data_IF_375740991263
#
_entry.id   IF_375740991263
#
_cell.length_a   1.000
_cell.length_b   1.000
_cell.length_c   1.000
_cell.angle_alpha   90.00
_cell.angle_beta   90.00
_cell.angle_gamma   90.00
#
_symmetry.space_group_name_H-M   'P 1'
#
loop_
_entity.id
_entity.type
_entity.pdbx_description
1 polymer ?
#
# COMPACT_ATOMS: atom_id res chain seq x y z
N UNK A 1 3.69 21.94 17.13
CA UNK A 1 3.92 20.52 17.08
C UNK A 1 4.64 20.47 15.96
N UNK A 2 4.52 21.02 14.90
CA UNK A 2 5.41 21.21 13.31
C UNK A 2 6.75 20.79 13.43
N UNK A 3 7.57 21.22 14.59
CA UNK A 3 8.89 20.98 14.53
C UNK A 3 9.26 19.51 15.32
N UNK A 4 8.86 18.33 15.26
CA UNK A 4 9.36 17.06 15.57
C UNK A 4 9.54 16.95 14.35
N UNK A 5 10.91 16.22 14.82
CA UNK A 5 12.11 15.72 13.18
C UNK A 5 11.04 14.42 11.99
N UNK A 6 9.96 13.39 12.85
CA UNK A 6 9.33 12.85 12.29
C UNK A 6 8.23 13.84 11.35
N UNK A 7 7.75 14.72 11.74
CA UNK A 7 6.69 15.83 11.05
C UNK A 7 7.57 16.39 9.98
N UNK A 8 8.47 17.28 10.07
CA UNK A 8 9.56 17.86 8.94
C UNK A 8 10.13 16.88 8.16
N UNK A 9 10.47 15.64 8.67
CA UNK A 9 10.90 14.73 7.29
C UNK A 9 9.58 13.86 6.43
N UNK A 10 8.64 14.27 6.84
CA UNK A 10 7.15 13.76 6.06
C UNK A 10 6.72 14.51 5.30
N UNK A 11 6.90 15.77 6.01
CA UNK A 11 6.21 16.99 5.09
C UNK A 11 7.41 17.58 4.30
N UNK A 12 8.30 17.13 4.55
CA UNK A 12 9.62 17.70 3.44
C UNK A 12 9.54 16.74 2.16
N UNK A 13 9.65 15.61 2.96
CA UNK A 13 9.65 14.30 2.06
C UNK A 13 8.33 13.89 0.96
N UNK A 14 6.92 14.33 1.40
CA UNK A 14 5.74 15.01 0.79
C UNK A 14 5.61 16.01 -0.29
N UNK A 15 6.46 16.75 0.01
CA UNK A 15 6.76 18.07 -0.57
C UNK A 15 7.81 17.87 -2.17
N UNK A 16 8.88 16.90 -1.63
CA UNK A 16 10.02 16.18 -2.58
C UNK A 16 9.84 15.50 -3.45
N UNK A 17 8.50 14.83 -3.16
CA UNK A 17 8.07 13.59 -4.06
C UNK A 17 6.87 14.39 -5.21
N UNK A 18 6.21 14.72 -4.47
CA UNK A 18 5.29 15.77 -5.47
C UNK A 18 5.90 16.57 -6.30
N UNK A 19 6.78 17.56 -5.80
CA UNK A 19 7.57 18.44 -6.75
C UNK A 19 8.08 17.16 -7.97
N UNK A 20 8.96 16.36 -7.69
CA UNK A 20 9.07 15.68 -8.48
C UNK A 20 8.29 14.56 -9.70
N UNK A 21 7.05 14.30 -8.83
CA UNK A 21 5.96 13.83 -9.61
C UNK A 21 5.41 15.09 -10.58
N UNK A 22 5.64 16.14 -10.38
CA UNK A 22 4.66 16.88 -11.20
C UNK A 22 6.39 17.30 -12.29
N UNK A 23 7.16 17.31 -12.00
CA UNK A 23 8.40 17.50 -12.95
C UNK A 23 8.26 16.55 -13.84
N UNK A 24 8.42 15.36 -13.53
CA UNK A 24 8.60 13.81 -14.35
C UNK A 24 7.23 13.63 -14.98
N UNK A 25 5.96 14.11 -14.87
CA UNK A 25 4.55 14.20 -15.57
C UNK A 25 4.31 15.20 -16.72
N UNK A 26 4.94 16.67 -16.45
CA UNK A 26 5.59 17.29 -17.80
C UNK A 26 6.24 16.58 -18.63
N UNK A 27 7.42 15.72 -18.13
CA UNK A 27 8.18 15.35 -19.23
C UNK A 27 7.07 14.17 -19.61
N UNK A 28 6.62 13.60 -19.05
CA UNK A 28 5.81 12.34 -19.16
C UNK A 28 4.98 12.67 -20.38
N UNK A 29 4.22 13.73 -20.13
CA UNK A 29 3.54 14.28 -21.62
C UNK A 29 4.47 14.49 -22.54
N UNK A 30 5.49 15.04 -22.80
CA UNK A 30 5.89 15.27 -23.93
C UNK A 30 6.28 13.54 -24.32
N UNK A 31 7.09 12.68 -23.29
CA UNK A 31 7.45 11.47 -24.00
C UNK A 31 6.04 10.69 -24.44
N UNK A 32 4.85 11.17 -24.40
CA UNK A 32 3.62 10.72 -24.79
C UNK A 32 3.15 10.79 -26.00
N UNK A 33 3.63 11.68 -25.76
CA UNK A 33 3.16 12.80 -27.37
C UNK A 33 4.39 12.08 -28.54
N UNK A 34 5.68 12.85 -28.19
CA UNK A 34 6.85 12.70 -29.36
C UNK A 34 7.99 11.86 -29.25
N UNK A 35 7.85 10.26 -28.27
CA UNK A 35 8.83 8.86 -28.47
C UNK A 35 8.81 8.26 -29.76
N UNK A 36 9.51 8.57 -30.29
CA UNK A 36 10.01 7.67 -31.19
C UNK A 36 11.23 6.89 -31.38
N UNK A 37 11.36 6.14 -31.05
CA UNK A 37 12.78 5.24 -31.43
C UNK A 37 13.63 4.93 -32.39
N UNK A 38 12.79 5.15 -33.50
CA UNK A 38 13.30 4.66 -34.75
C UNK A 38 13.92 6.46 -35.65
N UNK A 39 13.77 6.93 -34.77
CA UNK A 39 14.03 8.69 -35.33
C UNK A 39 15.20 8.87 -34.28
N UNK A 40 16.80 9.10 -34.94
CA UNK A 40 17.88 9.70 -34.86
C UNK A 40 18.11 11.20 -33.83
N UNK A 41 17.16 11.33 -33.75
CA UNK A 41 17.10 13.47 -33.57
C UNK A 41 17.16 13.93 -32.60
N UNK A 42 18.12 15.14 -32.46
CA UNK A 42 18.53 15.62 -30.86
C UNK A 42 17.07 15.49 -30.13
N UNK A 43 16.11 15.39 -30.27
CA UNK A 43 15.00 15.66 -30.14
C UNK A 43 14.80 14.17 -29.17
N UNK A 44 15.02 13.58 -29.91
CA UNK A 44 14.77 11.74 -29.11
C UNK A 44 15.58 11.24 -28.32
N UNK A 45 17.01 11.66 -28.58
CA UNK A 45 18.48 11.48 -28.01
C UNK A 45 18.08 12.31 -26.11
N UNK A 46 17.64 13.96 -25.92
CA UNK A 46 17.49 14.63 -24.94
C UNK A 46 16.45 13.85 -24.36
N UNK A 47 15.14 13.35 -25.20
CA UNK A 47 14.16 12.14 -24.56
C UNK A 47 14.41 11.42 -23.66
N UNK A 48 15.52 10.58 -24.28
CA UNK A 48 15.77 9.07 -23.58
C UNK A 48 16.79 9.84 -22.33
N UNK A 49 17.80 10.80 -22.49
CA UNK A 49 18.32 10.68 -21.61
C UNK A 49 17.76 11.43 -20.36
N UNK A 50 17.05 12.40 -20.43
CA UNK A 50 16.23 12.64 -19.25
C UNK A 50 15.10 11.51 -18.80
N UNK A 51 14.61 10.48 -19.98
CA UNK A 51 13.85 9.51 -19.55
C UNK A 51 14.62 8.86 -18.19
N UNK A 52 15.67 8.15 -18.21
CA UNK A 52 16.56 7.30 -17.38
C UNK A 52 16.89 7.91 -16.23
N UNK A 53 17.24 9.30 -16.11
CA UNK A 53 17.31 10.48 -14.74
C UNK A 53 15.86 10.16 -14.04
N UNK A 54 15.03 10.68 -14.74
CA UNK A 54 13.15 10.83 -14.23
C UNK A 54 12.93 9.43 -13.46
N UNK A 55 13.08 8.37 -14.37
CA UNK A 55 13.06 7.52 -13.79
C UNK A 55 13.62 6.86 -13.10
N UNK A 56 14.77 7.10 -12.91
CA UNK A 56 15.52 6.90 -11.40
C UNK A 56 15.06 7.33 -10.14
N UNK A 57 14.75 9.18 -10.47
CA UNK A 57 13.95 9.68 -9.18
C UNK A 57 13.28 9.06 -9.00
N UNK A 58 12.12 9.00 -10.03
CA UNK A 58 10.78 8.50 -9.40
C UNK A 58 11.07 6.91 -8.73
N UNK A 59 11.79 6.08 -9.09
CA UNK A 59 12.08 4.89 -8.29
C UNK A 59 12.54 5.10 -6.69
N UNK A 60 13.38 6.51 -6.51
CA UNK A 60 13.92 7.00 -4.95
C UNK A 60 12.16 7.61 -4.64
N UNK A 61 11.61 8.14 -5.28
CA UNK A 61 10.42 8.98 -4.78
C UNK A 61 9.62 7.82 -4.33
N UNK A 62 8.85 7.02 -4.95
CA UNK A 62 8.01 5.79 -4.45
C UNK A 62 8.39 4.45 -3.38
N UNK A 63 9.65 4.73 -3.57
CA UNK A 63 10.60 3.67 -2.12
C UNK A 63 10.62 5.12 -0.95
N UNK A 64 10.59 6.10 -1.10
CA UNK A 64 10.13 6.93 -0.14
C UNK A 64 8.75 6.93 -0.05
N UNK A 65 8.12 7.08 -0.60
CA UNK A 65 6.64 6.64 -0.26
C UNK A 65 5.69 5.61 0.15
N UNK A 66 6.90 4.41 -0.04
CA UNK A 66 6.40 3.40 0.85
C UNK A 66 7.04 3.44 2.10
N UNK A 67 8.08 3.54 2.41
CA UNK A 67 8.68 4.21 3.59
C UNK A 67 8.10 5.28 4.30
N UNK A 68 7.22 6.14 3.68
CA UNK A 68 6.79 7.28 4.52
C UNK A 68 5.37 6.67 5.02
N UNK A 69 4.73 5.80 4.65
CA UNK A 69 3.40 5.21 4.81
C UNK A 69 3.77 5.06 6.56
N UNK A 70 4.65 3.97 6.45
CA UNK A 70 5.63 3.65 7.69
C UNK A 70 5.77 4.97 9.03
N UNK A 71 6.85 5.31 8.29
CA UNK A 71 6.91 6.78 9.32
C UNK A 71 5.89 7.75 9.30
N UNK A 72 4.80 7.52 8.62
CA UNK A 72 3.58 8.38 9.36
C UNK A 72 3.01 7.78 10.25
N UNK A 73 3.04 6.59 9.78
CA UNK A 73 2.17 5.46 11.00
C UNK A 73 2.88 5.79 12.61
N UNK A 74 4.02 5.81 12.50
CA UNK A 74 5.18 5.28 13.83
C UNK A 74 4.81 7.30 13.99
N UNK A 75 5.07 7.87 13.07
CA UNK A 75 4.65 9.60 13.69
C UNK A 75 3.30 9.69 14.51
N UNK A 76 2.17 8.84 14.04
CA UNK A 76 0.69 9.05 14.35
C UNK A 76 0.59 8.33 15.90
N UNK A 77 1.68 7.29 15.85
CA UNK A 77 1.28 6.65 17.11
C UNK A 77 2.53 7.63 18.11
N UNK A 78 3.45 7.89 17.83
CA UNK A 78 3.94 8.72 19.00
C UNK A 78 3.53 10.08 19.42
N UNK A 79 3.10 10.54 18.51
CA UNK A 79 1.88 11.94 19.08
C UNK A 79 1.06 11.22 19.88
N UNK A 80 0.67 10.57 20.03
CA UNK A 80 -0.96 10.07 21.20
C UNK A 80 -0.72 10.92 22.81
N UNK A 81 0.65 10.83 23.01
CA UNK A 81 1.00 11.19 24.29
C UNK A 81 0.67 12.60 24.25
N UNK A 82 0.87 13.29 23.67
CA UNK A 82 0.47 14.91 23.58
C UNK A 82 -0.80 15.38 23.37
N UNK A 83 -1.86 14.56 23.37
CA UNK A 83 -3.51 14.56 23.42
C UNK A 83 -3.93 13.67 24.28
N UNK A 84 -4.87 14.63 25.23
CA UNK A 84 -5.93 13.85 26.15
C UNK A 84 -7.08 13.04 25.25
N UNK A 85 -6.90 11.51 26.05
CA UNK A 85 -8.00 10.06 25.40
C UNK A 85 -7.02 9.62 24.25
N UNK A 86 -5.85 9.81 23.59
CA UNK A 86 -5.31 9.59 22.66
C UNK A 86 -4.51 8.49 23.39
N UNK A 87 -4.59 6.99 23.21
CA UNK A 87 -4.19 5.73 23.55
C UNK A 87 -3.23 5.11 22.15
N UNK A 88 -3.37 5.36 21.22
CA UNK A 88 -2.46 5.02 19.70
C UNK A 88 -2.84 5.96 18.81
N UNK A 89 -1.94 5.51 17.82
CA UNK A 89 -2.52 6.16 16.52
C UNK A 89 -3.60 6.60 15.92
N UNK A 90 -5.22 5.75 16.84
CA UNK A 90 -6.56 5.71 16.40
C UNK A 90 -6.83 7.47 16.98
N UNK A 91 -6.39 7.61 18.03
CA UNK A 91 -6.88 8.98 18.42
C UNK A 91 -6.10 10.00 18.12
N UNK A 92 -4.91 9.73 17.83
CA UNK A 92 -4.08 10.82 16.74
C UNK A 92 -4.58 11.20 15.73
N UNK A 93 -4.67 9.67 14.80
CA UNK A 93 -5.75 10.30 13.56
C UNK A 93 -6.79 10.65 13.67
N UNK A 94 -7.63 11.10 15.16
CA UNK A 94 -8.74 11.03 14.98
C UNK A 94 -8.96 12.88 15.75
N UNK A 95 -7.35 13.40 16.00
CA UNK A 95 -7.74 14.68 16.39
C UNK A 95 -8.48 15.76 15.55
N UNK A 96 -8.68 15.60 14.15
CA UNK A 96 -8.87 15.85 12.75
C UNK A 96 -9.59 15.27 12.01
N UNK A 97 -10.14 16.04 11.07
CA UNK A 97 -10.95 15.25 9.78
C UNK A 97 -9.80 14.87 8.76
N UNK A 98 -8.80 15.45 8.83
CA UNK A 98 -7.42 14.80 7.80
C UNK A 98 -6.82 13.76 7.93
N UNK A 99 -7.07 13.13 9.02
CA UNK A 99 -6.22 11.97 9.56
C UNK A 99 -6.21 10.46 8.80
N UNK A 100 -7.51 9.99 9.02
CA UNK A 100 -8.00 8.63 8.73
C UNK A 100 -7.84 9.14 7.00
N UNK A 101 -8.17 9.88 6.44
CA UNK A 101 -8.42 10.55 5.00
C UNK A 101 -7.37 10.22 4.54
N UNK A 102 -5.78 10.88 5.00
CA UNK A 102 -4.54 10.84 4.87
C UNK A 102 -3.83 9.09 4.92
N UNK A 103 -4.05 8.64 5.61
CA UNK A 103 -3.43 7.31 5.89
C UNK A 103 -3.98 6.26 5.14
N UNK A 104 -5.52 6.55 4.53
CA UNK A 104 -5.88 5.79 3.36
C UNK A 104 -5.28 5.56 2.03
N UNK A 105 -5.32 7.27 1.57
CA UNK A 105 -4.91 7.86 0.77
C UNK A 105 -3.33 7.91 0.32
N UNK A 106 -2.42 7.27 1.58
CA UNK A 106 -0.89 7.29 1.42
C UNK A 106 -1.08 5.65 1.65
N UNK A 107 -1.70 4.99 1.95
CA UNK A 107 -1.81 3.72 1.66
C UNK A 107 -2.24 3.02 0.15
N UNK A 108 -2.98 4.36 -0.30
CA UNK A 108 -3.37 3.89 -1.89
C UNK A 108 -2.09 4.20 -2.84
N UNK A 109 -1.21 5.04 -2.77
CA UNK A 109 -0.08 5.64 -2.94
C UNK A 109 0.96 4.59 -2.84
N UNK A 110 1.26 4.45 -1.82
CA UNK A 110 1.99 3.40 -1.65
C UNK A 110 2.07 2.16 -2.35
N UNK A 111 0.73 1.69 -1.95
CA UNK A 111 0.61 0.38 -3.24
C UNK A 111 0.55 0.42 -4.80
N UNK A 112 -0.13 1.72 -5.17
CA UNK A 112 -0.07 2.03 -6.72
C UNK A 112 1.77 2.16 -7.08
N UNK A 113 2.32 3.09 -6.01
CA UNK A 113 3.98 3.12 -6.33
C UNK A 113 4.65 2.16 -6.28
N UNK A 114 4.32 0.75 -5.73
CA UNK A 114 4.88 0.02 -5.43
C UNK A 114 4.22 -0.95 -6.85
N UNK A 115 3.38 -0.83 -7.33
CA UNK A 115 2.78 -1.53 -9.01
C UNK A 115 3.50 -0.43 -10.02
N UNK A 116 4.08 1.01 -9.55
CA UNK A 116 4.50 1.71 -10.81
C UNK A 116 6.01 1.04 -10.87
N UNK A 117 7.00 0.71 -9.57
CA UNK A 117 8.35 0.25 -9.22
C UNK A 117 8.51 -0.89 -10.06
N UNK A 118 7.56 -2.31 -9.74
CA UNK A 118 7.22 -2.79 -10.36
C UNK A 118 7.47 -2.93 -12.13
N UNK A 119 6.68 -2.16 -12.58
CA UNK A 119 6.17 -2.14 -14.14
C UNK A 119 7.66 -1.28 -14.52
N UNK A 120 8.13 -0.05 -13.98
CA UNK A 120 9.40 0.40 -14.49
C UNK A 120 10.33 -0.60 -14.15
N UNK A 121 10.78 -1.22 -13.83
CA UNK A 121 11.45 -2.93 -13.75
C UNK A 121 11.59 -3.51 -14.85
N UNK A 122 9.85 -3.48 -15.45
CA UNK A 122 9.93 -4.63 -16.37
C UNK A 122 10.17 -3.97 -17.52
N UNK A 123 9.85 -2.56 -17.58
CA UNK A 123 10.22 -1.91 -19.10
C UNK A 123 12.04 -2.25 -19.02
N UNK A 124 12.80 -1.59 -18.04
CA UNK A 124 14.03 -1.41 -18.28
C UNK A 124 14.51 -2.64 -18.45
N UNK A 125 14.00 -3.53 -18.37
CA UNK A 125 14.58 -5.28 -18.86
C UNK A 125 14.54 -4.90 -20.06
N UNK A 126 13.71 -4.49 -21.41
CA UNK A 126 13.77 -4.37 -22.41
C UNK A 126 14.76 -3.46 -23.26
N UNK A 127 15.33 -3.81 -24.15
CA UNK A 127 15.77 -2.32 -24.74
C UNK A 127 15.24 -1.56 -25.55
N UNK A 128 13.95 -1.61 -25.89
CA UNK A 128 13.38 -1.12 -26.98
C UNK A 128 12.14 0.02 -25.62
N UNK A 129 12.30 -0.29 -24.37
CA UNK A 129 11.48 0.53 -23.69
C UNK A 129 9.79 0.43 -23.86
N UNK A 130 9.30 -0.61 -24.15
CA UNK A 130 8.11 -1.07 -24.87
C UNK A 130 6.63 -0.47 -24.00
N UNK A 131 6.81 -0.71 -22.75
CA UNK A 131 6.01 0.28 -21.82
C UNK A 131 6.40 1.70 -21.58
N UNK A 132 7.11 2.42 -22.11
CA UNK A 132 7.32 3.82 -21.64
C UNK A 132 6.56 4.38 -21.98
N UNK A 133 5.38 4.93 -22.66
CA UNK A 133 4.21 5.25 -22.98
C UNK A 133 3.46 5.02 -21.56
N UNK A 134 2.72 3.56 -21.38
CA UNK A 134 2.10 3.45 -20.68
C UNK A 134 2.44 3.64 -18.92
N UNK A 135 3.82 3.31 -18.84
CA UNK A 135 4.43 4.18 -17.60
C UNK A 135 4.24 5.29 -17.13
N UNK A 136 4.42 6.14 -18.04
CA UNK A 136 4.56 7.71 -17.90
C UNK A 136 2.62 8.31 -18.04
N UNK A 137 2.04 7.47 -18.80
CA UNK A 137 0.27 7.75 -18.68
C UNK A 137 0.11 7.42 -17.18
N UNK A 138 0.69 6.42 -16.65
CA UNK A 138 0.34 5.74 -15.40
C UNK A 138 0.74 6.78 -13.94
N UNK A 139 2.07 7.29 -14.01
CA UNK A 139 2.51 8.22 -13.25
C UNK A 139 1.64 9.57 -13.49
N UNK A 140 0.99 9.89 -14.67
CA UNK A 140 0.38 11.00 -15.07
C UNK A 140 -1.10 10.72 -14.10
N UNK A 141 -1.88 10.17 -13.86
CA UNK A 141 -2.78 9.42 -13.00
C UNK A 141 -2.48 9.38 -11.56
N UNK A 142 -1.45 8.90 -11.04
CA UNK A 142 -0.68 9.04 -9.44
C UNK A 142 -0.14 10.56 -8.99
N UNK A 143 0.38 11.84 -10.24
CA UNK A 143 0.35 12.49 -9.45
C UNK A 143 -0.39 13.69 -8.89
N UNK A 144 -1.93 13.34 -9.10
CA UNK A 144 -2.97 14.30 -8.47
C UNK A 144 -3.20 13.83 -7.34
N UNK A 145 -3.00 12.34 -7.04
CA UNK A 145 -3.33 11.24 -5.93
C UNK A 145 -1.86 11.42 -4.67
N UNK A 146 -1.11 11.94 -5.50
CA UNK A 146 0.21 12.20 -4.73
C UNK A 146 0.22 13.90 -4.10
N UNK A 147 -0.48 14.53 -4.93
CA UNK A 147 -0.61 15.78 -4.47
C UNK A 147 -1.76 15.94 -3.30
N UNK A 148 -2.75 15.26 -4.08
CA UNK A 148 -3.95 15.39 -3.18
C UNK A 148 -3.50 14.61 -1.43
N UNK A 149 -2.49 13.89 -1.25
CA UNK A 149 -1.79 12.94 -0.09
C UNK A 149 -1.40 14.40 0.55
N UNK A 150 -0.22 14.81 -0.21
CA UNK A 150 0.59 15.65 0.22
C UNK A 150 -0.30 17.22 1.02
N UNK A 151 -1.39 17.67 0.17
CA UNK A 151 -2.17 18.71 0.76
C UNK A 151 -2.85 18.02 2.05
N UNK A 152 -3.43 16.98 2.53
CA UNK A 152 -4.07 16.14 3.36
C UNK A 152 -3.39 16.07 4.40
N UNK A 153 -2.28 15.74 4.72
CA UNK A 153 -1.26 15.44 5.11
C UNK A 153 -0.79 16.73 5.66
N UNK A 154 -0.33 17.24 5.15
CA UNK A 154 -0.19 19.10 5.14
C UNK A 154 -0.79 19.69 6.17
N UNK A 155 -2.87 19.50 5.90
CA UNK A 155 -4.13 20.49 6.52
C UNK A 155 -3.57 19.05 7.73
N UNK A 156 -3.17 17.71 7.62
CA UNK A 156 -3.47 16.96 8.84
C UNK A 156 -2.01 17.86 9.87
N UNK A 157 -1.09 18.00 9.88
CA UNK A 157 0.00 18.55 10.62
C UNK A 157 -0.22 19.80 11.27
N UNK A 158 -0.60 20.29 10.26
CA UNK A 158 -1.46 21.90 10.90
C UNK A 158 -2.34 22.16 11.44
N UNK A 159 -3.06 21.09 11.67
CA UNK A 159 -4.44 21.18 12.32
C UNK A 159 -4.58 20.32 13.43
N UNK A 160 -2.97 20.45 13.99
CA UNK A 160 -2.83 19.46 15.14
C UNK A 160 -3.02 20.46 16.64
N UNK A 161 -3.87 20.59 17.29
CA UNK A 161 -4.56 21.30 18.16
C UNK A 161 -4.31 20.83 19.49
N UNK A 162 -3.33 20.75 20.30
CA UNK A 162 -3.03 19.64 21.64
C UNK A 162 -3.97 19.76 22.57
N UNK A 163 -5.07 20.81 22.55
CA UNK A 163 -6.28 21.03 23.64
C UNK A 163 -7.73 20.22 23.28
N UNK A 164 -7.17 20.03 22.07
CA UNK A 164 -8.55 18.87 21.47
C UNK A 164 -8.69 17.47 22.30
N UNK A 165 -9.66 16.58 23.09
CA UNK A 165 -10.16 15.83 23.62
C UNK A 165 -10.45 15.09 22.49
N UNK A 166 -9.55 13.95 22.04
CA UNK A 166 -10.05 12.77 21.29
C UNK A 166 -10.86 11.61 22.22
N UNK A 167 -11.67 11.11 21.23
CA UNK A 167 -11.88 9.51 21.44
C UNK A 167 -11.61 8.64 21.41
N UNK A 168 -11.07 7.87 22.69
CA UNK A 168 -10.33 6.30 22.82
C UNK A 168 -10.92 5.47 21.62
N UNK A 169 -9.68 4.32 21.40
CA UNK A 169 -10.05 3.64 20.61
C UNK A 169 -10.67 2.88 20.38
N UNK A 170 -11.26 2.78 21.69
CA UNK A 170 -12.61 1.72 22.33
C UNK A 170 -14.08 2.08 21.81
N UNK A 171 -14.04 3.38 21.91
CA UNK A 171 -14.98 4.39 21.08
C UNK A 171 -14.98 4.67 19.68
N UNK A 172 -14.00 3.98 19.04
CA UNK A 172 -14.27 4.30 17.91
C UNK A 172 -14.43 2.62 17.45
N UNK A 173 -14.12 1.84 17.92
CA UNK A 173 -14.06 0.52 17.19
C UNK A 173 -15.15 -0.69 18.23
N UNK A 174 -15.70 0.18 19.16
CA UNK A 174 -16.92 -0.59 19.81
C UNK A 174 -18.43 -0.75 19.22
N UNK A 175 -18.78 -1.00 19.73
CA UNK A 175 -20.14 -1.54 19.67
C UNK A 175 -21.07 -0.65 18.89
N UNK A 176 -20.41 0.84 20.10
CA UNK A 176 -21.40 1.99 20.11
C UNK A 176 -21.18 3.12 19.38
N UNK A 177 -19.61 2.73 18.30
CA UNK A 177 -19.24 4.18 17.27
C UNK A 177 -19.90 3.85 16.68
N UNK A 178 -19.84 5.22 15.89
CA UNK A 178 -20.77 5.09 14.67
C UNK A 178 -19.03 5.59 13.07
N UNK A 179 -19.74 5.23 12.17
CA UNK A 179 -18.73 5.16 10.67
C UNK A 179 -18.34 3.86 10.14
N UNK A 180 -17.11 3.83 9.30
CA UNK A 180 -16.70 2.48 8.47
C UNK A 180 -16.19 1.82 9.11
N UNK A 181 -15.76 1.93 9.90
CA UNK A 181 -15.42 1.00 11.40
C UNK A 181 -16.11 0.69 12.08
N UNK A 182 -17.15 0.51 12.37
CA UNK A 182 -18.37 0.24 12.63
C UNK A 182 -18.86 -1.23 11.83
N UNK A 183 -18.60 -1.25 10.56
CA UNK A 183 -19.16 -1.74 9.44
C UNK A 183 -18.39 -3.05 9.69
N UNK A 184 -17.02 -2.39 9.58
CA UNK A 184 -16.38 -3.80 10.19
C UNK A 184 -15.73 -4.61 11.19
N UNK A 185 -16.66 -3.87 12.53
CA UNK A 185 -16.49 -4.45 13.56
C UNK A 185 -17.65 -5.47 14.00
N UNK A 186 -18.77 -5.12 13.21
CA UNK A 186 -20.20 -5.94 13.20
C UNK A 186 -20.58 -6.42 11.88
N UNK A 187 -19.51 -6.84 11.18
CA UNK A 187 -19.48 -8.26 10.06
C UNK A 187 -19.62 -9.26 11.11
N UNK A 188 -20.92 -10.26 10.80
CA UNK A 188 -20.45 -11.56 11.28
C UNK A 188 -19.51 -12.47 11.11
N UNK A 189 -18.95 -12.37 12.24
CA UNK A 189 -17.66 -12.62 12.55
C UNK A 189 -17.35 -14.55 11.38
N UNK A 190 -18.14 -15.38 11.47
CA UNK A 190 -18.33 -16.50 10.76
C UNK A 190 -18.09 -16.12 9.08
N UNK A 191 -19.20 -14.95 8.34
CA UNK A 191 -19.13 -14.50 7.31
C UNK A 191 -17.66 -14.41 7.27
N UNK A 192 -17.45 -13.12 7.93
CA UNK A 192 -15.29 -12.81 7.09
C UNK A 192 -14.71 -13.64 7.89
N UNK A 193 -14.58 -14.79 8.60
CA UNK A 193 -13.58 -15.63 8.76
C UNK A 193 -13.71 -16.39 7.33
N UNK A 194 -14.52 -17.01 6.78
CA UNK A 194 -14.97 -17.88 5.69
C UNK A 194 -14.83 -16.89 4.41
N UNK A 195 -15.14 -15.67 4.01
CA UNK A 195 -14.59 -14.81 3.47
C UNK A 195 -12.93 -14.70 3.48
N UNK A 196 -12.15 -14.53 4.54
CA UNK A 196 -10.85 -14.51 4.78
C UNK A 196 -10.28 -16.20 4.27
N UNK A 197 -10.75 -16.89 4.08
CA UNK A 197 -10.69 -18.19 4.34
C UNK A 197 -10.62 -18.40 2.30
N UNK A 198 -11.38 -18.05 2.05
CA UNK A 198 -11.90 -18.29 0.67
C UNK A 198 -11.33 -17.62 -0.23
N UNK A 199 -10.98 -16.04 -0.13
CA UNK A 199 -10.11 -15.33 -1.06
C UNK A 199 -8.59 -15.88 -0.83
N UNK A 200 -7.83 -16.20 0.10
CA UNK A 200 -6.64 -16.42 0.52
C UNK A 200 -6.60 -17.91 -0.35
N UNK A 201 -7.77 -19.23 -0.37
CA UNK A 201 -7.68 -20.29 -1.45
C UNK A 201 -7.68 -19.86 -2.46
N UNK A 202 -8.81 -18.55 -3.11
CA UNK A 202 -8.81 -18.43 -4.28
C UNK A 202 -7.34 -17.59 -4.80
N UNK A 203 -6.77 -17.08 -4.10
CA UNK A 203 -5.23 -16.33 -4.61
C UNK A 203 -4.10 -17.38 -4.33
N UNK A 204 -4.26 -18.58 -3.60
CA UNK A 204 -3.35 -19.21 -3.60
C UNK A 204 -3.79 -20.42 -4.93
N UNK A 205 -4.41 -20.60 -5.68
CA UNK A 205 -5.46 -21.38 -6.23
C UNK A 205 -5.05 -20.57 -7.55
N UNK A 206 -5.28 -19.95 -7.77
CA UNK A 206 -5.04 -18.93 -9.28
C UNK A 206 -3.54 -18.53 -8.95
N UNK A 207 -2.98 -18.31 -8.37
CA UNK A 207 -1.54 -18.07 -8.23
C UNK A 207 -0.86 -19.02 -8.45
N UNK A 208 -1.13 -20.31 -7.76
CA UNK A 208 -0.32 -21.60 -8.37
C UNK A 208 -0.81 -22.16 -9.57
N UNK A 209 -1.60 -21.76 -10.03
CA UNK A 209 -2.17 -22.59 -11.55
C UNK A 209 -1.73 -21.19 -12.52
N UNK A 210 -1.21 -19.86 -12.39
CA UNK A 210 -0.77 -19.40 -13.08
C UNK A 210 0.63 -19.24 -13.11
N UNK A 211 1.51 -19.58 -12.01
CA UNK A 211 3.09 -20.22 -11.80
C UNK A 211 3.30 -21.77 -13.03
N UNK A 212 2.20 -22.69 -12.58
CA UNK A 212 2.00 -23.15 -13.66
C UNK A 212 1.92 -23.23 -15.23
N UNK A 213 1.30 -22.35 -15.69
CA UNK A 213 1.48 -21.54 -17.08
C UNK A 213 0.06 -21.59 -17.39
N UNK A 214 -0.84 -21.81 -16.36
CA UNK A 214 -2.38 -21.24 -16.82
C UNK A 214 -2.12 -19.71 -16.70
N UNK A 215 -1.65 -19.15 -18.25
CA UNK A 215 -2.40 -17.39 -18.22
C UNK A 215 -3.56 -17.07 -17.86
N UNK A 216 -4.99 -17.73 -17.72
CA UNK A 216 -6.12 -16.95 -17.42
C UNK A 216 -5.93 -16.64 -15.94
N UNK A 217 -5.24 -17.75 -15.12
CA UNK A 217 -5.71 -17.74 -13.80
C UNK A 217 -4.79 -16.60 -13.09
N UNK A 218 -4.26 -15.53 -13.75
CA UNK A 218 -2.91 -14.34 -13.59
C UNK A 218 -3.79 -13.33 -13.58
N UNK A 219 -4.79 -13.02 -14.47
CA UNK A 219 -5.63 -12.26 -13.90
C UNK A 219 -7.05 -12.49 -12.95
N UNK A 220 -7.45 -13.42 -13.13
CA UNK A 220 -8.01 -14.02 -11.32
C UNK A 220 -7.33 -13.52 -10.35
N UNK A 221 -5.54 -14.30 -10.22
CA UNK A 221 -4.85 -13.90 -9.38
C UNK A 221 -4.56 -12.39 -9.16
N UNK A 222 -4.67 -11.90 -9.99
CA UNK A 222 -4.26 -9.94 -9.48
C UNK A 222 -5.63 -9.60 -8.67
N UNK A 223 -6.74 -9.90 -9.42
CA UNK A 223 -7.81 -9.39 -8.27
C UNK A 223 -7.82 -10.17 -7.10
N UNK A 224 -7.78 -11.37 -7.12
CA UNK A 224 -7.99 -12.06 -5.95
C UNK A 224 -6.73 -11.63 -4.60
N UNK A 225 -5.34 -11.43 -5.65
CA UNK A 225 -4.12 -10.81 -4.26
C UNK A 225 -4.96 -9.51 -4.24
N UNK A 226 -5.68 -8.11 -4.62
CA UNK A 226 -6.23 -7.11 -4.47
C UNK A 226 -7.42 -7.12 -3.30
N UNK A 227 -8.34 -7.84 -3.78
CA UNK A 227 -9.37 -8.05 -2.51
C UNK A 227 -8.62 -9.05 -1.29
N UNK A 228 -7.87 -9.98 -1.79
CA UNK A 228 -7.31 -10.93 -0.31
C UNK A 228 -6.80 -9.39 0.47
N UNK A 229 -5.80 -8.46 0.08
CA UNK A 229 -5.65 -7.36 0.72
C UNK A 229 -6.95 -6.57 1.97
N UNK A 230 -8.17 -6.08 1.19
CA UNK A 230 -8.86 -5.76 1.42
C UNK A 230 -9.70 -6.13 3.07
N UNK A 231 -9.42 -7.82 2.59
CA UNK A 231 -10.39 -8.86 3.37
C UNK A 231 -9.56 -9.55 4.47
N UNK A 232 -8.07 -9.03 4.25
CA UNK A 232 -7.44 -9.20 5.73
C UNK A 232 -7.34 -8.41 6.27
N UNK A 233 -7.19 -7.17 5.78
CA UNK A 233 -7.05 -5.98 6.64
C UNK A 233 -8.54 -5.96 7.45
N UNK A 234 -9.77 -6.53 7.12
CA UNK A 234 -10.58 -6.42 7.40
C UNK A 234 -10.78 -7.51 8.76
N UNK A 235 -9.96 -8.24 8.09
CA UNK A 235 -9.45 -9.80 8.82
C UNK A 235 -8.65 -9.26 10.73
N UNK A 236 -7.78 -8.57 10.33
CA UNK A 236 -6.91 -8.02 10.80
C UNK A 236 -7.22 -7.51 11.95
N UNK A 237 -8.88 -6.39 11.60
CA UNK A 237 -9.30 -5.90 12.49
C UNK A 237 -10.46 -6.37 13.78
N UNK A 238 -11.13 -6.92 13.03
CA UNK A 238 -12.24 -7.76 13.56
C UNK A 238 -12.03 -9.02 14.67
N UNK A 239 -10.80 -9.81 13.70
CA UNK A 239 -10.48 -10.62 14.36
C UNK A 239 -9.48 -10.98 15.46
N UNK A 240 -8.31 -10.90 14.36
CA UNK A 240 -7.09 -11.43 14.98
C UNK A 240 -6.19 -10.12 15.38
N UNK A 241 -6.51 -9.27 15.54
CA UNK A 241 -6.01 -8.01 16.23
C UNK A 241 -6.71 -8.47 18.05
N UNK A 242 -7.86 -8.85 18.01
CA UNK A 242 -8.42 -9.02 19.56
C UNK A 242 -7.54 -10.75 19.87
N UNK A 243 -7.18 -11.32 19.37
CA UNK A 243 -6.77 -12.61 19.40
C UNK A 243 -5.26 -11.92 19.77
N UNK A 244 -4.15 -11.21 19.36
CA UNK A 244 -3.17 -10.88 19.77
C UNK A 244 -3.75 -9.73 21.34
N UNK A 245 -4.35 -9.05 21.08
CA UNK A 245 -4.88 -8.37 22.34
C UNK A 245 -4.82 -9.22 23.38
N UNK A 246 -5.74 -10.72 23.25
CA UNK A 246 -6.69 -11.44 24.42
C UNK A 246 -7.71 -10.65 24.68
N UNK A 247 -8.36 -9.85 23.97
CA UNK A 247 -9.22 -8.94 24.68
C UNK A 247 -10.41 -9.17 23.08
N UNK A 248 -11.79 -9.45 23.63
CA UNK A 248 -12.42 -9.46 22.40
C UNK A 248 -13.03 -8.40 22.37
N UNK A 249 -13.46 -7.39 23.03
CA UNK A 249 -14.07 -6.43 22.43
C UNK A 249 -13.16 -5.03 21.84
N UNK A 250 -12.00 -5.36 21.91
CA UNK A 250 -10.25 -4.49 21.12
C UNK A 250 -9.82 -4.93 20.19
N UNK A 251 -10.69 -4.36 18.90
CA UNK A 251 -10.42 -4.36 17.52
C UNK A 251 -9.62 -3.47 16.59
N UNK A 252 -8.69 -2.34 17.56
CA UNK A 252 -7.86 -1.15 17.18
C UNK A 252 -6.77 -1.70 16.63
N UNK A 253 -6.59 -1.41 15.06
CA UNK A 253 -5.75 -1.58 14.10
C UNK A 253 -4.33 -1.12 14.77
N UNK A 254 -4.05 0.05 15.09
CA UNK A 254 -2.88 0.50 15.36
C UNK A 254 -2.16 -0.39 16.85
N UNK A 255 -3.01 -0.33 17.99
CA UNK A 255 -2.44 -0.76 18.79
C UNK A 255 -1.42 -2.26 18.60
N UNK A 256 -1.52 -2.93 18.19
CA UNK A 256 -0.67 -3.73 17.61
C UNK A 256 0.87 -3.51 16.91
N UNK A 257 0.70 -2.00 16.39
CA UNK A 257 1.80 -1.67 16.03
C UNK A 257 2.68 -1.34 17.78
N UNK A 258 1.97 -1.55 18.90
CA UNK A 258 3.07 -0.75 20.05
C UNK A 258 3.90 -1.87 20.46
N UNK A 259 4.82 -1.34 21.31
CA UNK A 259 6.00 -2.43 22.33
C UNK A 259 5.68 -3.82 22.18
N UNK A 260 4.62 -3.30 23.40
CA UNK A 260 3.57 -4.27 24.10
C UNK A 260 3.43 -5.29 23.46
N UNK A 261 2.99 -5.40 21.89
CA UNK A 261 3.06 -6.41 21.76
C UNK A 261 4.41 -6.86 20.45
N UNK A 262 5.13 -6.54 20.74
CA UNK A 262 6.41 -6.69 20.02
C UNK A 262 6.85 -6.48 18.84
N UNK A 263 6.24 -4.82 18.24
CA UNK A 263 5.93 -4.26 17.30
C UNK A 263 5.54 -5.51 15.76
N UNK A 264 4.68 -6.42 15.61
CA UNK A 264 4.15 -7.25 15.13
C UNK A 264 3.48 -6.82 13.96
N UNK A 265 2.61 -6.12 13.94
CA UNK A 265 1.75 -5.18 13.06
C UNK A 265 2.51 -4.10 12.11
N UNK A 266 3.73 -4.01 12.47
CA UNK A 266 4.70 -3.36 11.11
C UNK A 266 4.81 -4.60 10.35
N UNK A 267 5.05 -5.60 10.85
CA UNK A 267 5.24 -6.99 10.23
C UNK A 267 4.66 -7.42 9.29
N UNK A 268 3.08 -7.26 9.97
CA UNK A 268 1.80 -7.77 8.98
C UNK A 268 1.16 -6.73 8.14
N UNK A 269 1.48 -5.64 8.37
CA UNK A 269 1.43 -4.84 6.94
C UNK A 269 1.94 -5.08 6.42
N UNK A 270 3.06 -4.69 6.40
CA UNK A 270 4.44 -4.96 5.55
C UNK A 270 4.09 -6.13 4.58
N UNK A 271 3.79 -7.37 4.79
CA UNK A 271 3.91 -8.47 4.00
C UNK A 271 1.92 -8.37 3.01
N UNK A 272 1.39 -7.72 3.96
CA UNK A 272 -0.11 -7.46 3.37
C UNK A 272 0.54 -6.53 2.04
N UNK A 273 0.93 -5.30 2.30
CA UNK A 273 1.47 -4.92 1.09
C UNK A 273 2.23 -5.55 0.36
N UNK A 274 3.16 -6.14 0.79
CA UNK A 274 4.51 -7.29 -0.18
C UNK A 274 3.29 -8.31 -0.75
N UNK A 275 2.38 -8.55 -0.33
CA UNK A 275 1.12 -9.51 -1.23
C UNK A 275 0.62 -8.72 -2.43
N UNK A 276 -0.41 -7.99 -1.78
CA UNK A 276 -0.70 -6.54 -2.85
C UNK A 276 -0.30 -6.11 -3.83
N UNK A 277 0.90 -5.76 -3.68
CA UNK A 277 1.83 -4.79 -4.82
C UNK A 277 2.16 -5.63 -5.96
N UNK A 278 2.54 -6.66 -5.80
CA UNK A 278 3.18 -7.72 -6.39
C UNK A 278 1.72 -8.36 -7.31
N UNK A 279 0.69 -9.03 -6.30
CA UNK A 279 -0.28 -9.78 -6.78
C UNK A 279 -0.94 -8.33 -8.01
N UNK A 280 -1.30 -7.31 -7.45
CA UNK A 280 -1.44 -6.13 -8.91
C UNK A 280 -0.47 -6.22 -9.88
N UNK A 281 0.55 -6.03 -9.65
CA UNK A 281 1.75 -5.99 -11.01
C UNK A 281 1.82 -6.94 -11.73
N UNK A 282 1.47 -8.06 -11.24
CA UNK A 282 0.75 -9.54 -12.52
C UNK A 282 -0.45 -9.26 -13.50
N UNK A 283 -1.15 -8.50 -13.01
CA UNK A 283 -2.35 -7.89 -14.13
C UNK A 283 -2.13 -6.71 -14.91
N UNK A 284 -1.01 -5.87 -14.20
CA UNK A 284 -0.81 -5.06 -14.66
C UNK A 284 -0.14 -4.69 -16.27
N UNK A 285 0.73 -5.88 -15.67
CA UNK A 285 1.81 -6.75 -16.83
C UNK A 285 1.14 -7.30 -17.81
N UNK A 286 0.18 -8.48 -17.37
CA UNK A 286 0.26 -9.68 -17.83
C UNK A 286 -0.32 -9.39 -19.48
N UNK A 287 -0.91 -8.33 -19.92
CA UNK A 287 -1.39 -8.15 -21.28
C UNK A 287 -0.23 -7.79 -21.84
N UNK A 288 1.00 -7.63 -21.45
CA UNK A 288 2.38 -7.00 -22.49
C UNK A 288 2.93 -8.23 -22.70
N UNK A 289 2.76 -9.18 -21.65
CA UNK A 289 3.79 -11.15 -22.21
C UNK A 289 4.00 -11.27 -23.67
N UNK A 290 3.09 -10.73 -24.51
CA UNK A 290 3.26 -10.91 -25.93
C UNK A 290 4.08 -10.04 -26.71
N UNK A 291 4.61 -8.57 -26.40
CA UNK A 291 5.05 -7.90 -27.17
C UNK A 291 6.60 -8.74 -27.24
N UNK A 292 7.42 -8.30 -28.74
CA UNK A 292 8.53 -9.14 -28.81
C UNK A 292 9.48 -9.12 -28.35
N UNK A 293 9.81 -7.84 -27.55
CA UNK A 293 11.07 -7.53 -26.88
C UNK A 293 11.18 -8.30 -25.35
N UNK A 294 9.48 -8.04 -25.06
CA UNK A 294 9.46 -8.85 -23.30
C UNK A 294 8.77 -10.19 -23.24
N UNK A 295 9.13 -10.72 -24.49
CA UNK A 295 8.41 -12.40 -24.43
C UNK A 295 9.27 -13.06 -23.70
N UNK A 296 10.59 -13.18 -24.16
CA UNK A 296 11.30 -13.92 -23.44
C UNK A 296 11.69 -13.47 -22.09
N UNK A 297 11.58 -12.46 -21.42
CA UNK A 297 11.62 -11.87 -19.49
C UNK A 297 10.83 -11.94 -18.89
N UNK A 298 9.25 -11.61 -19.72
CA UNK A 298 8.28 -10.93 -18.92
C UNK A 298 7.57 -12.30 -17.78
N UNK A 299 7.27 -13.56 -19.26
CA UNK A 299 7.04 -14.77 -18.55
C UNK A 299 7.17 -15.21 -17.10
N UNK A 300 8.95 -15.49 -16.87
CA UNK A 300 9.54 -15.56 -15.41
C UNK A 300 9.23 -14.64 -14.51
N UNK A 301 9.32 -13.39 -15.17
CA UNK A 301 9.23 -12.52 -14.32
C UNK A 301 8.10 -12.49 -13.39
N UNK A 302 7.15 -12.80 -14.02
CA UNK A 302 5.49 -12.50 -13.38
C UNK A 302 5.32 -13.35 -12.26
N UNK A 303 5.87 -15.15 -12.63
CA UNK A 303 5.84 -16.04 -11.93
C UNK A 303 6.77 -15.75 -10.30
N UNK A 304 7.74 -14.89 -10.55
CA UNK A 304 8.04 -14.83 -9.61
C UNK A 304 7.26 -13.76 -8.71
N UNK A 305 7.10 -12.61 -9.46
CA UNK A 305 6.08 -11.62 -8.75
C UNK A 305 4.99 -12.44 -7.82
N UNK A 306 4.33 -13.25 -8.35
CA UNK A 306 2.90 -14.17 -8.51
C UNK A 306 3.44 -15.15 -7.11
N UNK A 307 4.81 -15.61 -7.25
CA UNK A 307 5.38 -16.35 -6.35
C UNK A 307 5.96 -15.45 -4.73
N UNK A 308 6.65 -14.13 -5.19
CA UNK A 308 6.41 -13.20 -4.03
C UNK A 308 5.02 -12.99 -3.34
N UNK A 309 4.33 -12.64 -3.89
CA UNK A 309 2.85 -12.11 -3.39
C UNK A 309 2.44 -13.37 -2.74
N UNK A 310 2.27 -14.43 -3.31
CA UNK A 310 1.89 -15.54 -2.27
C UNK A 310 2.60 -16.03 -1.19
N UNK A 311 4.30 -15.67 -1.47
CA UNK A 311 4.86 -16.09 -0.14
C UNK A 311 4.26 -15.02 1.16
N UNK A 312 4.36 -13.91 0.75
CA UNK A 312 3.96 -12.66 1.59
C UNK A 312 2.98 -13.01 2.28
N UNK A 313 1.40 -13.70 1.31
CA UNK A 313 0.20 -13.91 1.55
C UNK A 313 0.72 -15.24 2.69
N UNK A 314 1.07 -15.60 2.36
CA UNK A 314 1.55 -17.25 3.32
C UNK A 314 2.09 -16.89 4.55
N UNK A 315 3.35 -15.91 4.51
CA UNK A 315 3.33 -15.60 5.93
C UNK A 315 2.03 -14.64 6.77
N UNK A 316 1.57 -13.79 6.59
CA UNK A 316 0.32 -13.14 6.78
C UNK A 316 -0.88 -14.32 7.52
N UNK A 317 -1.11 -15.44 6.64
CA UNK A 317 -1.75 -16.56 7.17
C UNK A 317 -1.22 -17.37 8.67
N UNK A 318 0.11 -17.20 7.97
CA UNK A 318 0.63 -18.49 8.75
C UNK A 318 0.86 -17.79 10.39
N UNK A 319 1.36 -16.40 10.41
CA UNK A 319 0.98 -15.59 11.63
C UNK A 319 -0.35 -15.35 12.50
N UNK A 320 -1.24 -15.00 11.19
CA UNK A 320 -2.31 -14.85 11.95
C UNK A 320 -2.94 -16.10 12.54
N UNK A 321 -2.50 -17.40 12.14
CA UNK A 321 -2.90 -19.06 12.54
C UNK A 321 -2.09 -19.13 14.18
N UNK A 322 -0.60 -18.45 14.26
CA UNK A 322 -0.25 -19.16 14.96
C UNK A 322 -1.15 -18.11 16.38
N UNK A 323 -1.23 -16.78 16.08
CA UNK A 323 -1.95 -16.03 16.91
C UNK A 323 -3.09 -16.61 17.23
N UNK A 324 -3.69 -17.05 16.40
CA UNK A 324 -5.77 -17.45 16.68
C UNK A 324 -4.69 -18.92 17.52
N UNK A 325 -4.46 -19.66 17.26
CA UNK A 325 -3.88 -20.61 18.11
C UNK A 325 -3.46 -20.87 19.52
N UNK A 326 -2.62 -20.02 19.26
CA UNK A 326 -1.49 -19.80 20.96
C UNK A 326 -2.23 -19.34 21.98
N UNK A 327 -3.33 -17.95 21.23
CA UNK A 327 -3.97 -17.19 22.63
C UNK A 327 -5.22 -18.06 23.06
N UNK A 328 -5.18 -17.70 24.29
CA UNK A 328 -6.29 -18.20 25.61
C UNK A 328 -7.28 -17.40 25.18
N UNK A 329 -7.62 -16.36 24.42
CA UNK A 329 -8.58 -16.05 23.77
C UNK A 329 -10.05 -17.30 22.90
N UNK A 330 -11.16 -17.46 22.93
CA UNK A 330 -12.02 -18.06 22.12
C UNK A 330 -12.89 -17.15 21.72
N UNK A 331 -12.96 -16.35 20.29
CA UNK A 331 -14.32 -15.84 20.48
C UNK A 331 -15.51 -16.78 19.71
N UNK A 332 -16.62 -16.82 20.09
CA UNK A 332 -17.64 -17.70 19.77
C UNK A 332 -18.62 -16.70 19.06
#
# INVERSE_FOLDING_TARGET
MILSPPVIALTLGAAATSLLAIQASVLGVRIIRKWDLASGSEQQLQLEKRTYLISTLMACAFTFQIGSLFLFIFTAEDLHRLFVGAMCAAGTLNVNTFGYPTILLKTANALLGGVWLIVNDADNRASDYPLIRKKYLFLLMLTPLLLAEAVLQGAYFAGLEADVITSCCGSLFGSEAGGPSVWLADLPLKALWTAFIAILAITFGSGMLFYRGRTRAGAIFSLAALVAFFISLAALISFISPYIYELPTHHCPFCILQREYGYVGYFLYAVLLGGAAPGMAVGALLPFRRMKSLCPVLPPFLRRLALCSLVAYAFFALVSAYVISFSNLSLS
#
